data_IF_389970191493
#
_entry.id   IF_389970191493
#
_cell.length_a   1.000
_cell.length_b   1.000
_cell.length_c   1.000
_cell.angle_alpha   90.00
_cell.angle_beta   90.00
_cell.angle_gamma   90.00
#
_symmetry.space_group_name_H-M   'P 1'
#
loop_
_entity.id
_entity.type
_entity.pdbx_description
1 polymer ?
#
# COMPACT_ATOMS: atom_id res chain seq x y z
N UNK A 1 37.94 34.64 -5.83
CA UNK A 1 38.57 33.07 -4.84
C UNK A 1 37.87 32.89 -4.22
N UNK A 2 37.21 32.02 -3.67
CA UNK A 2 36.75 31.03 -2.95
C UNK A 2 35.39 30.58 -2.89
N UNK A 3 34.91 29.17 -3.56
CA UNK A 3 33.78 28.50 -3.73
C UNK A 3 33.59 28.16 -1.85
N UNK A 4 32.31 28.22 -1.61
CA UNK A 4 31.91 27.79 -0.41
C UNK A 4 30.73 26.99 -0.92
N UNK A 5 30.66 26.21 -1.75
CA UNK A 5 29.17 25.41 -2.08
C UNK A 5 28.84 24.63 -0.77
N UNK A 6 27.75 25.14 -0.23
CA UNK A 6 26.89 24.19 1.31
C UNK A 6 26.73 23.05 0.82
N UNK A 7 27.36 21.67 0.89
CA UNK A 7 27.06 20.48 0.66
C UNK A 7 25.70 20.41 2.20
N UNK A 8 24.91 20.14 1.87
CA UNK A 8 23.31 19.78 2.15
C UNK A 8 23.86 18.40 3.56
N UNK A 9 22.94 18.25 4.29
CA UNK A 9 22.56 17.28 5.03
C UNK A 9 21.89 16.12 4.43
N UNK A 10 21.49 16.45 3.22
CA UNK A 10 20.94 15.63 2.01
C UNK A 10 21.72 14.04 1.70
N UNK A 11 22.73 14.21 2.06
CA UNK A 11 24.25 13.26 1.19
C UNK A 11 24.07 12.46 2.03
N UNK A 12 24.12 12.27 3.48
CA UNK A 12 24.74 11.52 4.71
C UNK A 12 23.45 10.49 4.67
N UNK A 13 22.02 10.78 4.02
CA UNK A 13 20.95 9.62 4.54
C UNK A 13 20.93 8.48 3.60
N UNK A 14 21.79 8.60 2.29
CA UNK A 14 21.58 7.47 1.23
C UNK A 14 23.07 6.43 1.06
N UNK A 15 23.93 6.86 2.33
CA UNK A 15 24.79 5.97 2.39
C UNK A 15 24.48 4.45 2.61
N UNK A 16 23.69 3.94 3.38
CA UNK A 16 23.38 3.63 4.58
C UNK A 16 21.72 2.38 3.91
N UNK A 17 21.61 2.42 3.21
CA UNK A 17 20.09 2.27 2.25
C UNK A 17 20.92 0.59 1.32
N UNK A 18 19.83 0.00 1.57
CA UNK A 18 20.46 -1.50 1.03
C UNK A 18 20.08 -1.46 -0.73
N UNK A 19 20.70 -1.88 -1.61
CA UNK A 19 20.01 -2.06 -2.65
C UNK A 19 18.81 -2.16 -2.82
N UNK A 20 18.33 -2.97 -2.59
CA UNK A 20 16.41 -3.43 -2.41
C UNK A 20 15.74 -2.07 -2.16
N UNK A 21 15.96 -0.90 -0.63
CA UNK A 21 15.37 -0.18 -0.41
C UNK A 21 15.47 0.94 -1.15
N UNK A 22 16.79 1.32 -2.03
CA UNK A 22 17.01 2.30 -3.22
C UNK A 22 16.39 1.95 -4.18
N UNK A 23 15.91 0.78 -4.88
CA UNK A 23 14.88 -0.18 -5.85
C UNK A 23 13.87 0.76 -5.48
N UNK A 24 13.21 0.25 -4.27
CA UNK A 24 12.34 0.23 -4.01
C UNK A 24 11.85 2.00 -3.94
N UNK A 25 12.90 2.98 -3.22
CA UNK A 25 12.18 4.05 -3.00
C UNK A 25 11.93 5.18 -4.60
N UNK A 26 12.79 4.59 -5.49
CA UNK A 26 12.71 4.92 -6.88
C UNK A 26 11.70 5.02 -7.47
N UNK A 27 10.87 3.76 -7.28
CA UNK A 27 9.93 2.94 -8.12
C UNK A 27 8.52 4.17 -8.28
N UNK A 28 7.71 4.24 -8.81
CA UNK A 28 6.75 4.95 -9.02
C UNK A 28 5.56 4.36 -8.08
N UNK A 29 4.83 4.78 -6.87
CA UNK A 29 3.27 4.24 -6.22
C UNK A 29 2.03 4.56 -7.02
N UNK A 30 1.74 3.24 -6.41
CA UNK A 30 0.01 3.63 -7.39
C UNK A 30 -0.89 2.93 -6.35
N UNK A 31 -1.60 3.63 -5.61
CA UNK A 31 -2.89 3.02 -4.48
C UNK A 31 -4.19 3.03 -5.39
N UNK A 32 -4.42 1.79 -5.56
CA UNK A 32 -5.92 1.21 -5.58
C UNK A 32 -6.63 1.32 -4.93
N UNK A 33 -7.62 2.33 -4.97
CA UNK A 33 -8.40 3.07 -3.93
C UNK A 33 -9.92 2.34 -4.09
N UNK A 34 -10.27 2.53 -3.09
CA UNK A 34 -11.79 2.32 -3.06
C UNK A 34 -12.99 3.33 -2.32
N UNK A 35 -13.28 4.03 -3.10
CA UNK A 35 -14.30 4.95 -1.94
C UNK A 35 -15.53 4.21 -1.64
N UNK A 36 -16.04 4.70 -0.19
CA UNK A 36 -17.24 3.98 -0.24
C UNK A 36 -18.19 5.73 0.38
N UNK A 37 -19.39 6.06 -0.45
CA UNK A 37 -20.28 6.61 0.47
C UNK A 37 -21.31 6.34 1.44
N UNK A 38 -21.54 6.72 2.47
CA UNK A 38 -22.25 6.02 3.33
C UNK A 38 -23.56 6.45 2.82
N UNK A 39 -24.75 5.87 3.59
CA UNK A 39 -26.15 6.26 3.20
C UNK A 39 -26.86 7.44 3.77
N UNK A 40 -25.72 8.50 4.67
CA UNK A 40 -26.05 9.95 4.48
C UNK A 40 -25.43 10.91 3.62
N UNK A 41 -24.49 10.46 2.89
CA UNK A 41 -24.30 11.29 1.60
C UNK A 41 -25.06 11.08 0.81
N UNK A 42 -26.31 9.73 0.75
CA UNK A 42 -27.04 9.40 0.10
C UNK A 42 -27.99 10.54 0.01
N UNK A 43 -28.51 10.64 1.00
CA UNK A 43 -30.06 11.31 1.92
C UNK A 43 -29.40 13.34 1.49
N UNK A 44 -28.05 13.70 1.74
CA UNK A 44 -27.57 14.72 1.56
C UNK A 44 -27.28 15.17 0.14
N UNK A 45 -27.07 14.14 -0.51
CA UNK A 45 -27.60 14.54 -1.90
C UNK A 45 -28.51 14.48 -2.81
N UNK A 46 -29.76 14.35 -2.32
CA UNK A 46 -30.87 14.35 -3.08
C UNK A 46 -31.24 13.03 -3.34
N UNK A 47 -30.77 12.30 -2.72
CA UNK A 47 -30.93 10.67 -3.32
C UNK A 47 -30.35 10.05 -4.75
N UNK A 48 -29.35 11.94 -5.53
CA UNK A 48 -28.62 11.45 -6.73
C UNK A 48 -27.33 11.07 -6.46
N UNK A 49 -26.95 9.40 -6.98
CA UNK A 49 -26.00 8.87 -7.03
C UNK A 49 -25.49 9.35 -8.38
N UNK A 50 -25.62 10.31 -9.51
CA UNK A 50 -24.72 10.78 -9.81
C UNK A 50 -24.13 12.22 -9.43
N UNK A 51 -24.87 12.93 -8.60
CA UNK A 51 -24.08 14.29 -7.95
C UNK A 51 -22.84 13.52 -7.12
N UNK A 52 -23.43 12.00 -6.47
CA UNK A 52 -21.94 11.58 -5.29
C UNK A 52 -21.31 10.98 -6.16
N UNK A 53 -21.14 10.94 -7.36
CA UNK A 53 -20.13 9.71 -8.32
C UNK A 53 -19.46 10.99 -8.71
N UNK A 54 -20.03 11.93 -9.26
CA UNK A 54 -19.49 13.39 -9.80
C UNK A 54 -18.43 14.26 -8.48
N UNK A 55 -18.69 14.26 -7.82
CA UNK A 55 -18.09 14.78 -6.04
C UNK A 55 -16.90 13.71 -6.26
N UNK A 56 -17.49 12.94 -6.28
CA UNK A 56 -16.47 11.78 -5.51
C UNK A 56 -15.18 11.91 -6.66
N UNK A 57 -15.31 12.02 -8.47
CA UNK A 57 -14.07 11.78 -8.95
C UNK A 57 -13.58 13.22 -8.83
N UNK A 58 -14.31 14.38 -8.81
CA UNK A 58 -13.51 15.90 -8.59
C UNK A 58 -12.40 15.40 -7.49
N UNK A 59 -13.33 14.71 -6.02
CA UNK A 59 -12.42 14.39 -4.78
C UNK A 59 -10.51 13.73 -5.59
N UNK A 60 -10.75 12.63 -6.16
CA UNK A 60 -10.10 11.79 -6.63
C UNK A 60 -8.68 12.48 -7.68
N UNK A 61 -9.44 13.17 -8.87
CA UNK A 61 -8.55 14.21 -9.39
C UNK A 61 -7.92 14.95 -8.86
N UNK A 62 -8.75 15.42 -7.67
CA UNK A 62 -7.82 16.56 -6.59
C UNK A 62 -6.15 15.66 -5.81
N UNK A 63 -6.58 14.40 -5.56
CA UNK A 63 -5.78 13.59 -4.99
C UNK A 63 -4.57 13.50 -5.48
N UNK A 64 -4.95 12.91 -6.56
CA UNK A 64 -3.51 12.62 -8.00
C UNK A 64 -2.73 13.92 -8.18
N UNK A 65 -3.01 15.20 -8.26
CA UNK A 65 -2.43 16.66 -8.05
C UNK A 65 -1.81 16.63 -6.71
N UNK A 66 -2.23 16.53 -5.61
CA UNK A 66 -1.41 16.41 -4.25
C UNK A 66 -0.40 15.38 -3.89
N UNK A 67 -0.41 14.27 -4.40
CA UNK A 67 0.38 12.90 -4.40
C UNK A 67 1.56 13.13 -5.46
N UNK A 68 2.00 13.34 -6.67
CA UNK A 68 2.28 13.74 -7.20
C UNK A 68 3.99 14.15 -6.78
N UNK A 69 4.14 14.82 -5.68
CA UNK A 69 5.48 15.10 -5.29
C UNK A 69 6.09 14.40 -4.30
N UNK A 70 4.87 13.30 -4.18
CA UNK A 70 5.84 12.24 -3.21
C UNK A 70 5.59 10.42 -4.50
N UNK A 71 5.53 11.05 -5.87
CA UNK A 71 5.67 10.01 -6.82
C UNK A 71 4.46 8.67 -6.22
N UNK A 72 3.35 9.19 -5.98
CA UNK A 72 2.13 8.33 -5.70
C UNK A 72 1.33 8.64 -6.68
N UNK A 73 0.22 7.85 -7.33
CA UNK A 73 -0.48 7.92 -8.29
C UNK A 73 -1.78 6.77 -7.52
N UNK A 74 -3.05 8.09 -7.31
CA UNK A 74 -4.24 7.41 -6.82
C UNK A 74 -5.02 6.93 -8.09
N UNK A 75 -5.58 5.70 -8.09
CA UNK A 75 -6.65 5.28 -8.87
C UNK A 75 -7.77 4.98 -8.53
N UNK A 76 -8.73 5.55 -8.62
CA UNK A 76 -10.11 4.98 -8.23
C UNK A 76 -10.40 3.52 -8.85
N UNK A 77 -10.08 2.30 -8.31
CA UNK A 77 -10.93 1.41 -8.62
C UNK A 77 -11.91 0.78 -8.24
N UNK A 78 -12.22 1.34 -7.22
CA UNK A 78 -13.83 0.85 -7.36
C UNK A 78 -14.48 1.73 -6.08
N UNK A 79 -15.77 1.49 -6.26
CA UNK A 79 -17.15 2.91 -5.95
C UNK A 79 -18.25 1.90 -4.93
N UNK A 80 -18.36 2.26 -4.13
CA UNK A 80 -19.61 1.88 -3.47
C UNK A 80 -20.76 3.01 -2.84
N UNK A 81 -21.63 3.28 -2.89
CA UNK A 81 -22.63 3.90 -2.37
C UNK A 81 -23.76 3.07 -1.52
N UNK A 82 -24.03 3.50 -0.31
CA UNK A 82 -24.72 2.38 0.71
C UNK A 82 -26.05 2.94 0.52
N UNK A 83 -26.86 3.21 -0.64
CA UNK A 83 -28.36 3.73 -0.78
C UNK A 83 -29.23 2.69 -0.27
N UNK A 84 -29.24 1.93 0.55
CA UNK A 84 -30.20 0.72 0.96
C UNK A 84 -30.23 0.38 2.79
N UNK A 85 -29.13 1.37 3.21
CA UNK A 85 -28.61 1.82 4.70
C UNK A 85 -27.19 1.25 4.90
N UNK A 86 -26.72 1.85 5.80
CA UNK A 86 -24.76 1.76 6.36
C UNK A 86 -25.13 0.38 6.35
N UNK A 87 -23.36 -0.52 5.94
CA UNK A 87 -23.61 -2.08 5.70
C UNK A 87 -22.61 -1.88 7.21
N UNK A 88 -22.34 -0.50 8.01
CA UNK A 88 -21.75 -0.70 9.34
C UNK A 88 -22.39 0.50 10.05
N UNK A 89 -21.86 0.16 11.39
CA UNK A 89 -22.59 1.33 12.40
C UNK A 89 -21.76 2.74 11.99
N UNK A 90 -22.03 3.43 11.61
CA UNK A 90 -21.84 5.12 11.05
C UNK A 90 -22.50 6.35 13.01
N UNK A 91 -21.46 6.48 13.12
CA UNK A 91 -21.43 7.34 14.88
C UNK A 91 -21.05 8.74 14.49
N UNK A 92 -20.85 9.51 15.27
CA UNK A 92 -20.50 10.65 15.71
C UNK A 92 -19.22 10.78 15.91
N UNK A 93 -18.69 9.56 16.70
CA UNK A 93 -17.26 8.84 16.84
C UNK A 93 -16.51 7.90 15.76
N UNK A 94 -15.69 9.35 15.50
CA UNK A 94 -14.62 8.72 14.19
C UNK A 94 -14.01 7.72 15.06
N UNK A 95 -13.25 7.19 16.11
CA UNK A 95 -12.75 5.92 16.30
C UNK A 95 -13.92 5.45 15.97
N UNK A 96 -15.17 4.52 16.79
CA UNK A 96 -15.88 3.54 16.41
C UNK A 96 -16.46 2.94 15.13
N UNK A 97 -16.11 4.23 14.49
CA UNK A 97 -16.45 4.45 12.78
C UNK A 97 -15.58 3.57 11.86
N UNK A 98 -14.52 4.51 12.22
CA UNK A 98 -12.70 4.20 11.77
C UNK A 98 -12.42 2.29 11.88
N UNK A 99 -12.87 2.15 12.91
CA UNK A 99 -12.47 0.47 13.41
C UNK A 99 -13.97 -0.63 12.84
N UNK A 100 -15.24 0.14 12.90
CA UNK A 100 -15.99 -0.59 12.42
C UNK A 100 -16.28 -1.02 10.84
N UNK A 101 -15.49 0.14 10.28
CA UNK A 101 -14.99 0.39 8.63
C UNK A 101 -14.06 -0.60 8.17
N UNK A 102 -13.00 -0.76 9.20
CA UNK A 102 -11.74 -1.55 9.02
C UNK A 102 -12.10 -2.70 9.36
N UNK A 103 -12.95 -3.29 9.82
CA UNK A 103 -13.68 -4.46 10.13
C UNK A 103 -14.56 -4.93 8.99
N UNK A 104 -15.52 -4.41 8.55
CA UNK A 104 -16.12 -4.70 7.40
C UNK A 104 -15.60 -4.42 5.89
N UNK A 105 -14.29 -3.45 5.70
CA UNK A 105 -13.25 -3.53 4.60
C UNK A 105 -12.43 -5.19 4.53
N UNK A 106 -12.29 -6.01 5.49
CA UNK A 106 -11.49 -6.99 5.99
C UNK A 106 -12.57 -7.94 5.68
N UNK A 107 -13.12 -8.24 6.07
CA UNK A 107 -14.67 -9.40 6.16
C UNK A 107 -15.21 -9.12 4.83
N UNK A 108 -15.68 -8.33 4.62
CA UNK A 108 -16.70 -8.34 3.24
C UNK A 108 -15.68 -7.76 1.95
N UNK A 109 -15.36 -6.69 1.88
CA UNK A 109 -14.78 -5.98 0.68
C UNK A 109 -13.62 -6.49 -0.27
N UNK A 110 -12.33 -6.83 0.91
CA UNK A 110 -11.54 -7.65 0.56
C UNK A 110 -12.01 -8.65 -0.39
N UNK A 111 -13.04 -9.38 0.42
CA UNK A 111 -13.02 -10.77 -0.38
C UNK A 111 -13.61 -10.68 -1.58
N UNK A 112 -14.09 -9.71 -2.26
CA UNK A 112 -14.95 -9.63 -3.81
C UNK A 112 -14.40 -8.21 -4.35
N UNK A 113 -13.44 -7.25 -4.20
CA UNK A 113 -13.00 -6.53 -5.06
C UNK A 113 -11.68 -6.65 -4.39
N UNK A 114 -10.32 -6.91 -4.73
CA UNK A 114 -8.63 -6.50 -5.31
C UNK A 114 -8.96 -4.51 -5.09
N UNK A 115 -7.92 -4.07 -3.53
CA UNK A 115 -7.59 -2.91 -3.61
C UNK A 115 -6.47 -2.47 -2.55
N UNK A 116 -6.06 -1.83 -2.67
CA UNK A 116 -4.59 -1.19 -1.93
C UNK A 116 -5.54 -0.47 -0.55
N UNK A 117 -6.28 0.38 -0.69
CA UNK A 117 -6.50 1.21 0.54
C UNK A 117 -7.75 1.58 0.27
N UNK A 118 -9.07 1.93 1.69
CA UNK A 118 -10.27 1.84 1.29
C UNK A 118 -10.55 3.87 2.27
N UNK A 119 -11.32 4.09 1.58
CA UNK A 119 -11.61 5.38 2.19
C UNK A 119 -13.48 5.96 2.48
N UNK A 120 -13.98 6.09 3.80
CA UNK A 120 -15.17 5.96 3.81
C UNK A 120 -15.66 7.63 3.58
N UNK A 121 -16.60 8.13 2.67
CA UNK A 121 -16.82 9.25 2.62
C UNK A 121 -18.17 9.71 2.94
N UNK A 122 -18.45 10.48 4.40
CA UNK A 122 -19.52 10.73 4.85
C UNK A 122 -20.28 11.76 5.85
N UNK A 123 -21.42 11.98 5.33
CA UNK A 123 -21.94 12.96 5.45
C UNK A 123 -22.15 13.04 7.08
N UNK A 124 -21.80 12.17 7.99
CA UNK A 124 -22.14 12.67 9.54
C UNK A 124 -20.88 13.66 10.08
N UNK A 125 -21.56 14.32 10.86
CA UNK A 125 -20.44 15.56 11.39
C UNK A 125 -20.19 14.69 13.14
N UNK A 126 -18.66 14.63 12.87
CA UNK A 126 -18.11 13.87 13.80
C UNK A 126 -17.93 15.08 15.05
N UNK A 127 -18.09 14.00 16.34
CA UNK A 127 -17.90 14.54 17.46
C UNK A 127 -16.42 15.20 17.98
N UNK A 128 -16.30 16.35 17.99
CA UNK A 128 -15.06 17.64 18.41
C UNK A 128 -14.74 18.52 17.00
N UNK A 129 -14.07 18.66 16.43
CA UNK A 129 -12.98 19.42 15.24
C UNK A 129 -12.76 18.62 14.06
N UNK A 130 -12.67 17.48 13.89
CA UNK A 130 -11.66 16.56 13.43
C UNK A 130 -12.94 15.79 12.01
N UNK A 131 -12.01 16.41 11.16
CA UNK A 131 -13.05 16.58 9.58
C UNK A 131 -12.90 14.86 9.12
N UNK A 132 -11.59 13.90 9.99
CA UNK A 132 -11.81 12.12 9.23
C UNK A 132 -10.73 12.15 10.26
N UNK A 133 -10.48 10.87 10.34
CA UNK A 133 -9.07 9.73 10.61
C UNK A 133 -8.94 8.45 10.28
N UNK A 134 -7.85 8.24 10.05
CA UNK A 134 -7.02 7.32 9.45
C UNK A 134 -5.76 6.54 10.36
N UNK A 135 -5.55 5.60 9.98
CA UNK A 135 -4.29 4.52 10.91
C UNK A 135 -3.28 5.10 10.00
N UNK A 136 -2.25 5.28 11.32
CA UNK A 136 -0.97 5.72 11.01
C UNK A 136 0.08 4.66 10.57
N UNK A 137 0.65 4.62 9.39
CA UNK A 137 1.28 3.67 8.41
C UNK A 137 0.85 2.20 8.32
N UNK A 138 -0.41 2.37 7.85
CA UNK A 138 -1.04 1.05 8.11
C UNK A 138 -1.64 0.54 6.53
N UNK A 139 -0.43 1.03 5.31
CA UNK A 139 -1.04 0.97 4.19
C UNK A 139 -0.79 -0.22 3.78
N UNK A 140 -1.92 -0.78 2.96
CA UNK A 140 -1.81 -2.32 2.57
C UNK A 140 -1.86 -3.27 3.25
N UNK A 141 -2.28 -3.39 4.94
CA UNK A 141 -2.79 -3.75 5.82
C UNK A 141 -4.55 -4.21 5.78
N UNK A 142 -5.09 -5.63 5.81
CA UNK A 142 -6.40 -5.79 5.25
C UNK A 142 -7.43 -4.97 6.36
N UNK A 143 -7.52 -5.23 8.10
CA UNK A 143 -8.22 -3.80 8.21
C UNK A 143 -8.33 -2.43 8.44
N UNK A 144 -6.49 -2.06 8.42
CA UNK A 144 -5.90 -0.86 9.12
C UNK A 144 -5.45 0.01 7.49
N UNK A 145 -5.41 -0.17 6.46
CA UNK A 145 -5.18 0.33 5.24
C UNK A 145 -6.86 0.78 5.16
N UNK A 146 -7.23 1.45 5.85
CA UNK A 146 -8.47 2.68 6.02
C UNK A 146 -8.43 4.24 6.38
N UNK A 147 -9.17 4.88 6.06
CA UNK A 147 -9.40 5.58 6.66
C UNK A 147 -11.30 6.57 6.56
N UNK A 148 -11.69 7.33 7.19
CA UNK A 148 -13.14 7.86 7.25
C UNK A 148 -12.64 9.19 7.02
N UNK A 149 -13.70 9.84 6.57
CA UNK A 149 -13.22 11.16 5.77
C UNK A 149 -15.02 11.84 5.68
N UNK A 150 -15.35 13.42 6.74
CA UNK A 150 -16.49 13.66 6.82
C UNK A 150 -17.06 14.62 5.68
N UNK A 151 -18.02 14.54 4.82
CA UNK A 151 -17.87 15.26 3.98
C UNK A 151 -18.05 16.98 3.99
N UNK A 152 -17.11 17.52 4.85
CA UNK A 152 -17.06 18.96 5.81
C UNK A 152 -17.60 20.35 4.94
N UNK A 153 -17.55 20.10 3.29
CA UNK A 153 -17.52 21.39 2.89
C UNK A 153 -17.97 21.19 1.51
N UNK A 154 -18.75 22.22 0.84
CA UNK A 154 -19.56 22.28 0.04
C UNK A 154 -18.62 22.28 -1.32
N UNK A 155 -17.14 23.13 -1.11
CA UNK A 155 -15.94 22.81 -1.69
C UNK A 155 -14.97 21.61 -1.68
N UNK A 156 -15.21 20.81 -3.01
CA UNK A 156 -14.54 19.63 -2.85
C UNK A 156 -13.26 19.69 -2.79
N UNK A 157 -12.58 20.80 -3.51
CA UNK A 157 -10.87 20.91 -2.73
C UNK A 157 -10.81 20.68 -1.67
N UNK A 158 -11.59 21.04 -0.72
CA UNK A 158 -11.20 20.93 0.79
C UNK A 158 -11.29 19.71 1.62
N UNK A 159 -12.44 18.95 1.11
CA UNK A 159 -12.36 17.68 1.35
C UNK A 159 -11.39 16.41 1.01
N UNK A 160 -10.95 16.71 -0.34
CA UNK A 160 -10.38 16.11 -1.19
C UNK A 160 -8.72 16.52 0.16
N UNK A 161 -8.66 17.38 0.48
CA UNK A 161 -7.61 17.68 1.22
C UNK A 161 -7.35 16.93 2.31
N UNK A 162 -8.89 17.20 2.52
CA UNK A 162 -9.04 15.96 4.49
C UNK A 162 -8.66 14.41 4.06
N UNK A 163 -9.15 14.24 2.83
CA UNK A 163 -8.97 12.43 2.27
C UNK A 163 -7.50 12.58 1.84
N UNK A 164 -6.38 13.62 1.52
CA UNK A 164 -5.44 13.67 1.21
C UNK A 164 -4.46 13.27 2.66
N UNK A 165 -4.96 13.83 3.68
CA UNK A 165 -4.51 13.93 5.13
C UNK A 165 -4.47 12.46 5.30
N UNK A 166 -5.72 12.04 5.76
CA UNK A 166 -6.07 10.45 6.15
C UNK A 166 -5.27 9.50 5.19
N UNK A 167 -5.26 9.95 3.72
CA UNK A 167 -4.15 8.73 3.43
C UNK A 167 -2.92 8.84 3.74
N UNK A 168 -2.37 9.89 4.11
CA UNK A 168 -1.00 11.21 4.02
C UNK A 168 -0.70 10.06 5.90
N UNK A 169 -1.78 9.84 6.58
CA UNK A 169 -1.55 9.21 7.89
C UNK A 169 -1.33 7.63 7.85
N UNK A 170 -2.22 7.13 6.79
CA UNK A 170 -1.79 5.38 6.23
C UNK A 170 -0.77 5.07 5.71
N UNK A 171 0.30 6.05 4.71
CA UNK A 171 1.27 6.32 4.18
C UNK A 171 2.23 6.60 5.50
N UNK A 172 2.17 7.20 6.60
CA UNK A 172 3.00 7.12 7.85
C UNK A 172 3.53 8.35 7.95
N UNK A 173 3.16 9.21 7.55
CA UNK A 173 2.85 10.90 7.88
C UNK A 173 2.25 11.35 9.45
N UNK A 174 2.94 11.57 10.38
CA UNK A 174 2.30 12.53 11.50
C UNK A 174 2.22 13.90 11.13
N UNK A 175 1.16 14.21 11.92
CA UNK A 175 0.95 15.73 11.90
C UNK A 175 2.03 16.60 11.67
N UNK A 176 1.92 17.93 10.88
CA UNK A 176 3.32 18.81 11.27
C UNK A 176 3.08 19.62 12.48
N UNK A 177 4.25 19.82 12.88
CA UNK A 177 5.04 20.47 14.43
C UNK A 177 5.35 21.89 13.72
N UNK A 178 5.69 22.97 14.67
CA UNK A 178 6.33 24.17 14.64
C UNK A 178 7.00 24.31 13.60
N UNK A 179 7.88 23.40 13.38
CA UNK A 179 9.40 23.57 12.74
C UNK A 179 9.53 22.63 11.30
N UNK A 180 8.19 22.41 10.80
CA UNK A 180 7.72 21.83 9.44
C UNK A 180 6.81 23.18 8.44
N UNK A 181 7.11 23.28 7.64
CA UNK A 181 6.78 24.03 6.28
C UNK A 181 6.63 23.76 4.71
N UNK A 182 5.51 24.00 4.37
CA UNK A 182 5.74 23.51 3.13
C UNK A 182 6.09 25.23 1.86
N UNK A 183 6.09 26.33 2.52
CA UNK A 183 6.38 27.42 1.97
C UNK A 183 4.83 27.94 1.96
N UNK A 184 3.90 27.72 2.22
CA UNK A 184 2.44 28.03 2.07
C UNK A 184 1.84 27.83 3.56
N UNK A 185 0.55 28.87 3.81
CA UNK A 185 -0.04 28.72 5.18
C UNK A 185 -0.47 27.61 5.77
N UNK A 186 -0.32 26.76 5.22
CA UNK A 186 -0.94 25.43 5.93
C UNK A 186 -0.99 24.24 5.07
N UNK A 187 -0.15 22.99 5.34
CA UNK A 187 0.39 21.93 4.76
C UNK A 187 -1.01 21.07 4.75
N UNK A 188 -0.96 19.85 4.13
CA UNK A 188 -1.62 18.82 3.81
C UNK A 188 -2.33 18.36 5.50
N UNK A 189 -0.36 17.99 6.03
CA UNK A 189 -0.43 17.20 7.51
C UNK A 189 -0.90 18.11 8.75
N UNK A 190 -1.20 19.39 8.54
CA UNK A 190 -2.18 20.69 9.75
C UNK A 190 -2.56 19.65 10.25
N UNK A 191 -2.57 19.70 11.49
CA UNK A 191 -3.19 18.93 12.92
C UNK A 191 -4.53 19.83 13.03
N UNK A 192 -5.12 20.80 11.83
CA UNK A 192 -6.35 22.01 12.27
C UNK A 192 -6.71 22.11 10.82
N UNK A 193 -7.80 22.20 10.31
CA UNK A 193 -8.30 22.09 9.02
C UNK A 193 -8.06 23.94 9.11
N UNK A 194 -7.83 24.50 7.79
CA UNK A 194 -8.21 25.41 7.80
C UNK A 194 -8.45 25.99 6.42
N UNK A 195 -9.31 27.28 5.91
CA UNK A 195 -10.22 27.14 4.60
C UNK A 195 -8.62 27.67 3.43
N UNK A 196 -7.46 28.37 4.17
CA UNK A 196 -6.23 28.48 3.31
C UNK A 196 -5.64 27.28 2.99
N UNK A 197 -5.90 26.21 3.10
CA UNK A 197 -5.29 25.03 2.67
C UNK A 197 -4.46 24.70 1.23
N UNK A 198 -3.37 24.79 1.43
CA UNK A 198 -2.69 24.47 -0.06
C UNK A 198 -2.18 22.73 0.06
N UNK A 199 -2.13 22.30 -0.82
CA UNK A 199 -2.24 21.41 -1.97
C UNK A 199 -0.59 20.81 -1.71
N UNK A 200 0.14 20.93 -0.28
CA UNK A 200 1.66 20.70 -0.79
C UNK A 200 1.92 19.83 1.03
N UNK A 201 2.66 18.84 1.02
CA UNK A 201 2.95 18.41 1.78
C UNK A 201 4.43 19.12 2.61
N UNK A 202 4.59 19.32 3.65
CA UNK A 202 5.80 19.98 4.67
C UNK A 202 7.14 19.01 4.26
N UNK A 203 8.03 19.39 4.83
CA UNK A 203 9.42 18.98 4.98
C UNK A 203 9.38 17.63 5.70
N UNK A 204 8.75 17.90 7.09
CA UNK A 204 8.63 16.98 7.60
C UNK A 204 7.39 15.69 7.18
N UNK A 205 6.68 15.87 6.26
CA UNK A 205 5.63 14.64 6.07
C UNK A 205 6.35 13.45 5.01
N UNK A 206 6.53 14.88 4.01
CA UNK A 206 7.99 14.06 3.16
C UNK A 206 9.03 13.71 3.95
N UNK A 207 9.57 13.68 4.95
CA UNK A 207 11.09 12.62 5.20
C UNK A 207 10.18 11.57 6.00
N UNK A 208 8.99 11.89 6.76
CA UNK A 208 8.24 10.63 7.81
C UNK A 208 7.65 9.75 6.80
N UNK A 209 7.41 10.18 5.19
CA UNK A 209 6.78 9.03 4.46
C UNK A 209 8.10 8.31 4.04
N UNK A 210 8.87 8.98 4.12
CA UNK A 210 10.54 8.27 3.26
C UNK A 210 10.86 7.25 4.16
N UNK A 211 11.16 7.32 6.08
CA UNK A 211 11.01 7.13 7.03
C UNK A 211 10.12 5.57 6.81
N UNK A 212 9.23 5.24 6.70
CA UNK A 212 7.51 4.59 6.96
C UNK A 212 8.27 3.34 5.32
N UNK A 213 8.37 4.70 4.04
CA UNK A 213 8.63 3.41 2.84
C UNK A 213 10.27 2.47 3.50
N UNK A 214 11.02 3.26 3.70
CA UNK A 214 12.66 2.23 3.60
C UNK A 214 12.44 1.58 5.09
N UNK A 215 11.10 1.61 6.12
CA UNK A 215 10.81 0.69 7.10
C UNK A 215 10.20 -0.28 6.91
N UNK A 216 8.64 -0.01 6.25
CA UNK A 216 7.81 -1.23 5.68
C UNK A 216 7.48 -1.59 4.57
N UNK A 217 8.54 -0.94 3.58
CA UNK A 217 8.40 -1.39 2.38
C UNK A 217 6.99 -1.74 1.76
N UNK A 218 5.98 -1.56 1.72
CA UNK A 218 4.39 -1.76 1.49
C UNK A 218 4.38 -2.65 0.39
N UNK A 219 4.24 -3.55 -0.33
CA UNK A 219 4.44 -4.12 -1.85
C UNK A 219 2.87 -3.82 -2.36
N UNK A 220 2.14 -3.79 -2.11
CA UNK A 220 0.57 -3.77 -2.82
C UNK A 220 0.55 -2.15 -3.49
N UNK A 221 1.58 -1.45 -3.40
CA UNK A 221 1.68 0.30 -3.58
C UNK A 221 2.45 -0.16 -5.05
N UNK A 222 3.03 -1.02 -5.24
CA UNK A 222 3.96 -1.19 -6.92
C UNK A 222 2.94 -1.33 -7.71
N UNK A 223 2.00 -2.56 -7.47
CA UNK A 223 1.70 -2.83 -8.98
C UNK A 223 0.31 -1.37 -9.87
N UNK A 224 1.20 -0.80 -10.68
CA UNK A 224 -0.09 -0.08 -11.77
C UNK A 224 -1.22 -0.82 -11.77
N UNK A 225 -1.87 0.03 -12.03
CA UNK A 225 -3.40 -1.03 -11.98
C UNK A 225 -3.76 -0.64 -13.47
N UNK A 226 -4.59 -1.74 -14.25
CA UNK A 226 -5.09 -2.06 -15.60
C UNK A 226 -5.98 -0.81 -15.86
N UNK A 227 -5.96 -0.07 -17.03
CA UNK A 227 -6.64 1.01 -17.53
C UNK A 227 -8.18 0.31 -16.97
N UNK A 228 -8.22 -0.43 -17.22
CA UNK A 228 -9.59 -1.50 -17.43
C UNK A 228 -10.38 -1.45 -15.49
N UNK A 229 -9.29 -1.32 -14.86
CA UNK A 229 -9.70 -1.66 -13.49
C UNK A 229 -10.31 0.00 -12.58
N UNK A 230 -9.73 1.09 -13.64
CA UNK A 230 -10.10 2.26 -12.77
C UNK A 230 -11.75 2.86 -13.60
N UNK A 231 -11.97 3.23 -12.21
CA UNK A 231 -13.96 3.46 -12.45
C UNK A 231 -14.17 5.09 -12.79
N UNK A 232 -13.07 5.53 -12.77
CA UNK A 232 -13.24 7.47 -12.71
C UNK A 232 -13.38 7.45 -14.35
N UNK A 233 -14.19 8.48 -14.64
CA UNK A 233 -14.39 8.83 -15.86
C UNK A 233 -12.93 9.64 -16.37
N UNK A 234 -12.71 9.48 -17.52
CA UNK A 234 -11.25 9.14 -18.34
C UNK A 234 -10.64 11.38 -17.57
N UNK A 235 -9.80 11.57 -17.06
CA UNK A 235 -9.61 13.19 -17.00
C UNK A 235 -7.88 13.42 -17.31
N UNK A 236 -7.85 14.06 -18.79
CA UNK A 236 -6.61 14.44 -19.21
C UNK A 236 -5.97 15.31 -18.68
N UNK A 237 -4.56 15.40 -18.25
CA UNK A 237 -4.01 16.28 -17.30
C UNK A 237 -3.91 16.01 -16.07
N UNK A 238 -4.45 15.14 -15.49
CA UNK A 238 -4.88 14.47 -13.94
C UNK A 238 -2.98 14.10 -13.59
N UNK A 239 -2.26 13.27 -14.47
CA UNK A 239 -0.90 12.29 -14.18
C UNK A 239 -1.37 11.09 -14.57
N UNK A 240 -2.52 10.48 -14.84
CA UNK A 240 -2.89 9.16 -14.63
C UNK A 240 -3.15 8.51 -16.08
N UNK A 241 -2.50 7.43 -17.06
CA UNK A 241 -2.97 7.32 -17.85
C UNK A 241 -3.89 6.21 -18.01
N UNK A 242 -5.82 7.07 -19.05
CA UNK A 242 -6.75 6.26 -18.61
C UNK A 242 -7.08 5.83 -19.55
N UNK A 243 -7.92 5.11 -19.79
CA UNK A 243 -8.89 4.89 -20.90
C UNK A 243 -9.16 5.82 -21.91
N UNK A 244 -8.26 5.61 -23.18
CA UNK A 244 -8.70 6.27 -24.24
C UNK A 244 -7.41 7.38 -24.56
N UNK A 245 -6.68 7.42 -23.33
CA UNK A 245 -5.50 7.89 -23.38
C UNK A 245 -3.78 7.16 -24.02
N UNK A 246 -3.05 7.91 -24.72
CA UNK A 246 -2.24 7.25 -25.02
C UNK A 246 -0.85 7.81 -24.28
N UNK A 247 -0.82 9.21 -23.52
CA UNK A 247 0.03 9.63 -22.40
C UNK A 247 -0.63 10.96 -21.55
N UNK A 248 -0.10 11.06 -20.48
CA UNK A 248 -0.52 12.27 -19.75
C UNK A 248 0.67 13.09 -18.91
N UNK A 249 1.10 14.37 -18.69
CA UNK A 249 2.00 14.83 -18.35
C UNK A 249 1.77 15.84 -17.33
N UNK A 250 0.14 15.75 -16.91
CA UNK A 250 -0.44 17.15 -16.59
C UNK A 250 -0.95 18.32 -17.82
N UNK A 251 -1.35 19.53 -17.28
CA UNK A 251 -1.83 20.83 -17.73
C UNK A 251 -0.82 20.97 -18.70
N UNK A 252 -0.90 21.83 -19.95
CA UNK A 252 -0.03 22.14 -20.78
C UNK A 252 1.10 23.20 -20.20
N UNK A 253 0.71 23.89 -18.73
CA UNK A 253 1.89 24.85 -18.45
C UNK A 253 2.95 24.17 -17.80
N UNK A 254 2.53 22.72 -17.08
CA UNK A 254 3.42 21.90 -16.29
C UNK A 254 3.89 20.94 -17.27
N UNK A 255 3.86 20.40 -18.08
CA UNK A 255 3.91 19.32 -18.70
C UNK A 255 5.68 19.53 -19.32
N UNK A 256 6.68 18.42 -19.34
CA UNK A 256 7.75 18.68 -19.63
C UNK A 256 7.92 17.62 -20.43
N UNK A 257 6.94 16.56 -20.62
CA UNK A 257 6.99 15.69 -21.43
C UNK A 257 6.70 15.86 -22.98
N UNK A 258 8.22 15.84 -23.71
CA UNK A 258 8.02 15.88 -25.00
C UNK A 258 7.41 14.88 -26.30
N UNK A 259 7.42 13.96 -25.65
CA UNK A 259 6.43 12.76 -25.85
C UNK A 259 4.90 12.66 -26.37
N UNK A 260 4.50 13.45 -25.25
CA UNK A 260 3.12 14.07 -24.82
C UNK A 260 2.66 15.36 -25.32
N UNK A 261 1.37 15.41 -26.25
CA UNK A 261 0.31 16.55 -25.93
C UNK A 261 -1.15 16.76 -25.34
N UNK A 262 -0.20 17.40 -23.82
CA UNK A 262 -1.02 17.49 -22.68
C UNK A 262 -2.49 18.24 -22.94
N UNK A 263 -2.38 18.68 -24.14
CA UNK A 263 -4.07 19.45 -24.42
C UNK A 263 -4.90 18.24 -24.77
N UNK A 264 -4.27 17.16 -25.42
CA UNK A 264 -5.01 16.13 -26.07
C UNK A 264 -4.95 14.67 -25.44
N UNK A 265 -4.15 14.38 -24.43
CA UNK A 265 -3.39 13.30 -23.67
C UNK A 265 -3.32 11.93 -24.95
N UNK A 266 -2.70 12.81 -25.96
CA UNK A 266 -1.78 11.66 -27.30
C UNK A 266 -0.68 11.67 -27.01
N UNK A 267 -0.01 10.84 -27.91
CA UNK A 267 1.34 11.10 -28.32
C UNK A 267 1.66 12.12 -29.13
N UNK A 268 2.65 12.67 -29.55
CA UNK A 268 3.07 13.40 -30.31
C UNK A 268 3.71 12.82 -31.11
N UNK A 269 3.84 13.57 -33.06
CA UNK A 269 4.05 12.98 -34.16
C UNK A 269 5.21 12.21 -34.37
N UNK A 270 5.38 11.19 -34.30
CA UNK A 270 6.37 10.13 -34.33
C UNK A 270 6.77 9.78 -33.03
N UNK A 271 6.53 9.86 -31.81
CA UNK A 271 6.90 9.24 -30.61
C UNK A 271 5.79 7.66 -30.77
N UNK A 272 6.39 6.91 -30.03
CA UNK A 272 5.95 5.58 -30.17
C UNK A 272 5.33 5.07 -28.33
N UNK A 273 5.57 6.06 -27.25
CA UNK A 273 5.61 6.00 -26.06
C UNK A 273 5.82 7.29 -25.56
N UNK A 274 5.08 7.76 -24.18
CA UNK A 274 5.17 8.59 -23.54
C UNK A 274 5.58 8.50 -22.19
N UNK A 275 4.84 7.37 -21.62
CA UNK A 275 5.72 6.95 -20.00
C UNK A 275 5.79 5.40 -20.41
N UNK A 276 6.36 4.93 -19.74
CA UNK A 276 6.91 3.28 -18.94
C UNK A 276 8.20 3.19 -18.71
N UNK A 277 8.57 2.45 -18.47
CA UNK A 277 10.54 2.04 -17.90
C UNK A 277 10.60 1.56 -19.41
N UNK A 278 10.42 1.23 -20.14
CA UNK A 278 10.47 0.81 -21.42
C UNK A 278 9.88 1.85 -22.46
N UNK A 279 10.20 2.79 -22.15
CA UNK A 279 10.44 3.84 -23.16
C UNK A 279 11.73 5.14 -22.96
N UNK A 280 12.02 5.44 -24.23
CA UNK A 280 13.64 6.18 -24.06
C UNK A 280 13.40 6.99 -25.10
N UNK A 281 13.47 8.63 -24.43
CA UNK A 281 13.20 9.76 -26.04
C UNK A 281 11.69 9.79 -27.07
N UNK A 282 10.67 9.00 -26.39
CA UNK A 282 9.44 8.86 -27.12
C UNK A 282 9.62 7.70 -27.86
N UNK A 283 10.80 6.63 -27.99
CA UNK A 283 10.93 5.57 -28.53
C UNK A 283 10.75 4.05 -27.51
N UNK A 284 10.44 3.09 -28.10
CA UNK A 284 10.70 1.79 -27.63
C UNK A 284 11.83 1.39 -27.35
N UNK A 285 12.43 1.04 -25.49
CA UNK A 285 13.41 0.46 -25.66
C UNK A 285 13.70 -0.99 -26.34
N UNK A 286 15.18 -1.03 -26.85
CA UNK A 286 15.42 -2.48 -27.91
C UNK A 286 14.95 -3.77 -26.76
N UNK A 287 14.59 -4.80 -27.61
CA UNK A 287 13.66 -6.24 -27.72
C UNK A 287 15.22 -6.39 -26.15
N UNK A 288 15.30 -7.15 -25.07
CA UNK A 288 15.90 -7.64 -24.18
C UNK A 288 16.73 -6.69 -23.24
N UNK A 289 16.54 -5.32 -23.49
CA UNK A 289 16.83 -4.37 -21.87
C UNK A 289 16.15 -4.52 -21.05
N UNK A 290 17.10 -4.58 -19.89
CA UNK A 290 16.37 -4.82 -19.14
C UNK A 290 15.66 -3.89 -17.88
N UNK A 291 14.29 -4.24 -17.41
CA UNK A 291 13.36 -2.63 -17.18
C UNK A 291 12.79 -3.13 -15.44
N UNK A 292 12.88 -4.18 -15.48
CA UNK A 292 13.30 -4.98 -14.00
C UNK A 292 14.56 -5.68 -13.73
N UNK A 293 15.19 -4.99 -13.16
CA UNK A 293 16.37 -6.00 -11.65
C UNK A 293 16.00 -7.32 -11.18
N UNK A 294 16.48 -8.25 -11.29
CA UNK A 294 15.89 -9.66 -9.95
C UNK A 294 16.46 -8.95 -8.56
N UNK A 295 15.52 -9.17 -7.72
CA UNK A 295 15.57 -9.21 -6.14
C UNK A 295 15.63 -10.11 -5.66
N UNK A 296 16.99 -10.18 -5.77
CA UNK A 296 17.40 -11.28 -5.17
C UNK A 296 16.95 -13.00 -6.08
N UNK A 297 17.70 -13.95 -5.77
CA UNK A 297 17.55 -15.39 -6.09
C UNK A 297 16.58 -16.23 -6.90
N UNK A 298 15.43 -15.53 -5.98
CA UNK A 298 14.04 -16.24 -6.19
C UNK A 298 13.26 -15.18 -7.35
N UNK A 299 14.26 -14.52 -8.01
CA UNK A 299 13.27 -13.46 -8.78
C UNK A 299 14.42 -13.13 -9.98
N UNK A 300 13.81 -13.04 -11.22
CA UNK A 300 14.29 -12.95 -12.67
C UNK A 300 13.81 -11.61 -13.43
N UNK A 301 15.30 -11.18 -13.72
CA UNK A 301 15.04 -9.79 -14.50
C UNK A 301 13.93 -9.54 -15.47
N UNK A 302 13.20 -8.69 -15.57
CA UNK A 302 12.73 -8.68 -16.46
C UNK A 302 13.16 -7.70 -17.99
N UNK A 303 12.56 -7.64 -18.75
CA UNK A 303 13.29 -7.34 -20.26
C UNK A 303 12.38 -6.66 -21.14
N UNK A 304 12.18 -5.52 -21.53
CA UNK A 304 11.62 -4.95 -22.94
C UNK A 304 11.48 -5.60 -23.62
N UNK A 305 10.36 -5.82 -24.50
CA UNK A 305 9.74 -6.78 -25.74
C UNK A 305 10.53 -5.81 -27.26
N UNK A 306 10.95 -4.55 -26.96
CA UNK A 306 10.79 -3.46 -28.09
C UNK A 306 9.73 -3.21 -29.10
N UNK A 307 8.38 -3.81 -28.23
CA UNK A 307 7.12 -3.10 -28.73
C UNK A 307 6.30 -2.68 -28.13
N UNK A 308 6.38 -2.48 -26.67
CA UNK A 308 6.03 -1.85 -26.00
C UNK A 308 6.71 -0.94 -24.67
N UNK A 309 6.11 0.28 -24.48
CA UNK A 309 6.52 0.75 -23.34
C UNK A 309 6.19 -0.09 -21.90
N UNK A 310 5.90 -0.66 -21.77
CA UNK A 310 5.20 -1.23 -20.06
C UNK A 310 6.84 -2.71 -20.28
N UNK A 311 6.85 -2.53 -18.83
CA UNK A 311 8.01 -3.98 -18.70
C UNK A 311 6.66 -4.74 -18.41
N UNK A 312 7.11 -6.39 -19.67
CA UNK A 312 6.58 -7.45 -18.89
C UNK A 312 5.86 -7.54 -17.70
N UNK A 313 5.28 -8.63 -17.16
CA UNK A 313 4.61 -9.01 -16.41
C UNK A 313 5.71 -9.37 -15.03
N UNK A 314 5.98 -9.21 -14.11
CA UNK A 314 7.04 -9.98 -13.32
C UNK A 314 6.89 -11.69 -13.85
N UNK A 315 8.18 -12.14 -13.97
CA UNK A 315 8.55 -13.11 -13.70
C UNK A 315 9.47 -14.07 -12.70
N UNK A 316 8.64 -14.44 -11.76
CA UNK A 316 9.61 -15.04 -10.66
C UNK A 316 10.50 -16.58 -11.29
N UNK A 317 11.25 -17.23 -10.44
CA UNK A 317 11.98 -18.69 -10.58
C UNK A 317 10.68 -19.35 -10.11
N UNK A 318 11.21 -20.24 -10.87
CA UNK A 318 9.57 -21.40 -10.70
C UNK A 318 10.03 -22.11 -8.87
N UNK A 319 8.49 -21.72 -8.00
CA UNK A 319 8.24 -22.29 -7.01
C UNK A 319 8.76 -23.61 -6.32
N UNK A 320 9.51 -23.62 -5.75
CA UNK A 320 10.04 -24.87 -4.95
C UNK A 320 11.45 -24.79 -5.38
N UNK A 321 12.27 -23.77 -6.29
CA UNK A 321 13.81 -23.48 -6.46
C UNK A 321 14.68 -23.44 -4.71
N UNK A 322 15.41 -24.59 -4.78
CA UNK A 322 16.52 -24.10 -3.79
C UNK A 322 16.99 -22.24 -3.52
N UNK A 323 17.06 -21.66 -2.19
CA UNK A 323 17.79 -20.37 -2.48
C UNK A 323 18.14 -20.66 -0.99
N UNK A 324 19.05 -19.48 -0.89
CA UNK A 324 19.41 -19.36 1.18
C UNK A 324 20.61 -19.97 1.51
N UNK A 325 21.15 -20.65 0.07
CA UNK A 325 21.76 -21.45 0.37
C UNK A 325 21.04 -22.98 0.76
N UNK A 326 19.94 -23.32 0.20
CA UNK A 326 19.20 -24.66 0.53
C UNK A 326 18.70 -24.35 2.05
N UNK A 327 18.63 -23.20 2.69
CA UNK A 327 17.49 -23.03 3.46
C UNK A 327 15.92 -22.52 3.62
N UNK A 328 15.67 -22.98 2.19
CA UNK A 328 14.31 -22.12 1.94
C UNK A 328 14.45 -22.52 0.69
N UNK A 329 12.72 -22.17 -0.18
CA UNK A 329 12.46 -22.51 -1.11
C UNK A 329 12.19 -21.59 -1.61
N UNK A 330 11.65 -21.16 -2.84
CA UNK A 330 11.37 -19.60 -3.77
C UNK A 330 9.98 -20.17 -3.85
N UNK A 331 9.31 -19.07 -3.26
CA UNK A 331 7.50 -18.80 -3.20
C UNK A 331 7.08 -17.26 -3.67
N UNK A 332 6.73 -17.25 -5.03
CA UNK A 332 6.11 -16.43 -5.30
C UNK A 332 7.23 -15.10 -5.28
N UNK A 333 8.95 -15.55 -5.77
CA UNK A 333 9.67 -14.32 -5.87
C UNK A 333 10.17 -14.31 -4.78
N UNK A 334 9.90 -14.77 -3.47
CA UNK A 334 10.66 -14.82 -2.11
C UNK A 334 10.94 -15.85 -1.84
N UNK A 335 12.19 -15.98 -0.53
CA UNK A 335 12.97 -17.04 -0.26
C UNK A 335 12.31 -17.01 1.53
N UNK A 336 10.76 -17.60 1.69
CA UNK A 336 10.28 -17.33 3.16
C UNK A 336 10.66 -18.30 4.34
N UNK A 337 11.59 -17.76 4.79
CA UNK A 337 12.18 -18.34 5.82
C UNK A 337 11.77 -18.35 7.31
N UNK A 338 11.85 -19.50 7.98
CA UNK A 338 11.62 -19.02 10.12
C UNK A 338 12.16 -18.40 10.40
N UNK A 339 13.40 -18.02 10.57
CA UNK A 339 14.93 -17.53 10.61
C UNK A 339 14.41 -15.83 10.68
N UNK A 340 14.00 -14.97 9.58
CA UNK A 340 13.53 -14.25 9.13
C UNK A 340 11.99 -13.39 9.46
N UNK A 341 10.86 -14.27 9.50
CA UNK A 341 9.80 -14.04 10.30
C UNK A 341 10.04 -13.76 11.46
N UNK A 342 10.69 -14.47 12.48
CA UNK A 342 11.09 -14.16 13.76
C UNK A 342 11.87 -12.82 14.00
N UNK A 343 12.73 -12.57 13.32
CA UNK A 343 13.41 -11.28 12.91
C UNK A 343 12.32 -10.33 12.75
N UNK A 344 11.39 -10.58 11.95
CA UNK A 344 10.64 -9.32 11.50
C UNK A 344 9.70 -8.90 12.58
N UNK A 345 9.09 -10.35 13.50
CA UNK A 345 8.22 -10.33 14.57
C UNK A 345 8.84 -10.11 15.75
N UNK A 346 9.84 -9.67 16.17
CA UNK A 346 11.19 -9.69 17.50
C UNK A 346 11.81 -8.79 17.06
N UNK A 347 12.55 -8.17 15.96
CA UNK A 347 13.41 -7.47 16.11
C UNK A 347 15.12 -8.73 15.95
N UNK A 348 16.40 -8.06 15.37
CA UNK A 348 17.31 -8.76 15.15
C UNK A 348 18.21 -9.45 16.70
N UNK A 349 18.77 -10.85 15.81
CA UNK A 349 19.13 -11.26 17.27
C UNK A 349 18.43 -12.41 17.63
N UNK A 350 17.12 -12.73 17.11
CA UNK A 350 15.40 -13.38 17.66
C UNK A 350 16.38 -14.56 16.18
N UNK A 351 16.06 -16.26 16.87
CA UNK A 351 16.27 -17.16 16.27
C UNK A 351 14.99 -18.19 16.28
N UNK A 352 15.16 -19.05 15.47
CA UNK A 352 13.81 -19.93 15.66
C UNK A 352 13.65 -20.93 16.62
N UNK A 353 12.73 -20.52 17.82
CA UNK A 353 12.48 -21.96 18.40
C UNK A 353 12.89 -23.41 18.00
N UNK A 354 13.21 -24.26 19.48
CA UNK A 354 13.36 -25.62 18.94
C UNK A 354 12.34 -26.42 18.90
N UNK A 355 12.49 -27.57 17.95
CA UNK A 355 10.94 -28.42 17.58
C UNK A 355 10.43 -28.96 18.39
N UNK A 356 10.75 -29.22 19.64
CA UNK A 356 8.97 -29.10 20.74
C UNK A 356 8.49 -28.14 20.83
N UNK A 357 8.83 -26.94 20.69
CA UNK A 357 7.83 -25.71 20.85
C UNK A 357 6.18 -25.90 19.64
N UNK A 358 6.92 -26.30 18.55
CA UNK A 358 5.94 -26.71 17.26
C UNK A 358 4.82 -27.09 17.76
N UNK A 359 5.08 -28.89 18.89
CA UNK A 359 4.59 -29.38 19.10
C UNK A 359 3.16 -29.41 20.02
N UNK A 360 2.93 -27.85 20.13
CA UNK A 360 1.61 -27.35 21.03
C UNK A 360 0.48 -26.98 19.87
N UNK A 361 1.35 -26.91 18.50
CA UNK A 361 0.15 -26.43 17.40
C UNK A 361 -0.61 -27.73 17.06
N UNK A 362 -0.01 -29.01 17.62
CA UNK A 362 -1.21 -30.41 17.92
C UNK A 362 -2.50 -30.43 18.59
N UNK A 363 -2.39 -29.30 19.86
CA UNK A 363 -3.62 -29.08 20.60
C UNK A 363 -4.88 -28.73 19.98
N UNK A 364 -4.29 -27.56 18.72
CA UNK A 364 -5.94 -26.93 18.52
C UNK A 364 -6.36 -25.89 19.53
N UNK A 365 -5.64 -25.42 20.30
CA UNK A 365 -5.95 -24.81 21.61
C UNK A 365 -5.56 -23.33 21.47
N UNK A 366 -6.54 -22.33 22.10
CA UNK A 366 -6.20 -21.35 21.99
C UNK A 366 -5.31 -20.79 20.23
N UNK A 367 -4.25 -20.37 20.44
CA UNK A 367 -3.67 -19.78 19.33
C UNK A 367 -2.46 -20.97 18.40
N UNK A 368 -2.64 -22.24 19.13
CA UNK A 368 -1.95 -23.26 18.80
C UNK A 368 -3.26 -24.24 18.07
N UNK A 369 -2.84 -23.75 16.39
CA UNK A 369 -3.36 -24.54 15.27
C UNK A 369 -2.57 -24.49 14.30
N UNK A 370 -3.10 -25.46 13.04
CA UNK A 370 -2.58 -24.79 11.86
C UNK A 370 -4.23 -24.46 11.23
N UNK A 371 -5.36 -24.49 11.10
CA UNK A 371 -6.66 -24.24 10.22
C UNK A 371 -7.58 -23.52 11.14
N UNK A 372 -8.25 -22.90 10.79
CA UNK A 372 -9.31 -22.17 11.95
C UNK A 372 -10.71 -22.28 10.42
N UNK A 373 -11.66 -23.51 11.12
CA UNK A 373 -12.78 -23.48 10.34
C UNK A 373 -14.41 -23.52 10.57
N UNK A 374 -15.40 -22.65 10.53
CA UNK A 374 -16.53 -22.06 11.74
C UNK A 374 -16.37 -21.61 12.86
N UNK A 375 -15.13 -20.92 12.71
CA UNK A 375 -14.65 -20.85 14.28
C UNK A 375 -14.04 -21.52 15.16
N UNK A 376 -13.78 -23.03 14.53
CA UNK A 376 -13.17 -23.67 15.04
C UNK A 376 -11.79 -23.73 14.97
N UNK A 377 -10.62 -24.12 16.12
CA UNK A 377 -9.45 -24.34 15.57
C UNK A 377 -9.32 -26.13 15.55
N UNK A 378 -8.39 -25.90 14.23
CA UNK A 378 -8.01 -27.46 13.57
C UNK A 378 -6.94 -27.55 14.12
N UNK A 379 -6.60 -28.99 14.99
CA UNK A 379 -5.37 -28.68 15.09
C UNK A 379 -3.89 -29.40 14.01
N UNK A 380 -3.12 -29.09 14.22
CA UNK A 380 -2.04 -29.96 13.20
C UNK A 380 -1.97 -31.13 13.54
N UNK A 381 -1.81 -31.70 11.56
CA UNK A 381 -1.47 -33.26 12.09
C UNK A 381 0.40 -33.01 12.52
N UNK A 382 0.96 -34.61 12.64
CA UNK A 382 2.19 -34.31 13.25
C UNK A 382 3.10 -33.91 12.77
N UNK A 383 2.90 -34.25 10.77
CA UNK A 383 3.99 -33.81 9.90
C UNK A 383 3.48 -32.36 9.59
N UNK A 384 2.78 -31.64 10.35
CA UNK A 384 2.18 -30.09 10.20
C UNK A 384 2.40 -29.35 10.79
N UNK A 385 3.47 -29.49 12.10
CA UNK A 385 3.17 -28.67 13.53
C UNK A 385 4.38 -27.37 13.01
N UNK A 386 5.04 -27.75 11.96
CA UNK A 386 5.68 -26.42 11.77
C UNK A 386 4.88 -25.47 10.38
N UNK A 387 4.06 -25.70 10.30
CA UNK A 387 3.37 -24.62 9.40
C UNK A 387 2.20 -24.15 9.85
N UNK A 388 1.97 -24.13 11.74
CA UNK A 388 1.16 -23.98 12.48
C UNK A 388 1.65 -22.36 12.59
N UNK A 389 1.49 -22.06 14.41
CA UNK A 389 2.10 -21.13 14.74
C UNK A 389 3.70 -21.07 14.67
N UNK A 390 4.15 -19.63 14.44
CA UNK A 390 5.17 -19.69 14.65
C UNK A 390 6.09 -19.62 15.90
N UNK A 391 7.42 -20.45 16.39
CA UNK A 391 7.83 -20.01 17.85
C UNK A 391 8.92 -19.35 17.32
N UNK A 392 9.24 -18.69 18.34
CA UNK A 392 10.94 -17.53 18.12
C UNK A 392 11.57 -17.96 19.50
N UNK A 393 12.89 -18.06 19.43
CA UNK A 393 13.74 -17.27 20.87
C UNK A 393 14.57 -16.78 20.36
N UNK A 394 14.17 -15.56 21.25
CA UNK A 394 14.79 -14.26 21.75
C UNK A 394 16.00 -13.91 22.49
N UNK A 395 16.84 -13.03 22.08
CA UNK A 395 17.99 -12.93 21.96
C UNK A 395 18.63 -12.57 24.08
N UNK A 396 17.52 -13.05 24.81
CA UNK A 396 17.39 -12.54 25.84
C UNK A 396 17.51 -13.59 26.93
N UNK A 397 18.57 -13.63 27.55
CA UNK A 397 18.75 -14.87 28.79
C UNK A 397 17.69 -14.59 29.76
N UNK A 398 17.27 -16.12 30.27
CA UNK A 398 16.43 -16.59 30.67
C UNK A 398 14.49 -16.05 30.48
N UNK A 399 14.62 -16.23 29.38
CA UNK A 399 13.55 -15.84 28.21
C UNK A 399 13.05 -17.25 28.46
N UNK A 400 11.63 -17.51 27.76
CA UNK A 400 10.98 -18.64 27.73
C UNK A 400 11.50 -19.15 26.52
N UNK A 401 12.00 -20.59 26.21
CA UNK A 401 12.33 -20.81 24.53
C UNK A 401 11.21 -20.84 23.62
N UNK A 402 9.93 -20.65 24.08
CA UNK A 402 8.71 -21.08 22.72
C UNK A 402 7.85 -19.87 23.22
N UNK A 403 8.34 -18.74 22.46
CA UNK A 403 7.65 -17.25 22.66
C UNK A 403 6.91 -17.26 20.89
N UNK A 404 6.02 -16.85 20.87
CA UNK A 404 4.88 -16.59 20.26
C UNK A 404 4.23 -15.75 19.61
N UNK A 405 4.28 -15.05 18.73
CA UNK A 405 2.73 -13.66 18.90
C UNK A 405 1.74 -14.25 18.39
N UNK A 406 0.65 -13.35 18.49
CA UNK A 406 -0.54 -13.51 18.08
C UNK A 406 -1.21 -12.19 17.99
N UNK A 407 -2.63 -12.33 17.55
CA UNK A 407 -3.41 -10.74 17.32
C UNK A 407 -4.84 -11.79 17.37
N UNK A 408 -5.73 -11.85 18.43
CA UNK A 408 -7.25 -11.68 18.35
C UNK A 408 -7.64 -10.96 17.01
N UNK A 409 -7.37 -10.10 16.08
CA UNK A 409 -8.05 -9.87 15.16
C UNK A 409 -7.20 -9.91 14.30
N UNK A 410 -5.97 -10.04 13.49
CA UNK A 410 -5.46 -10.88 12.90
C UNK A 410 -4.94 -12.11 13.14
N UNK A 411 -5.78 -13.32 12.62
CA UNK A 411 -5.69 -14.32 13.21
C UNK A 411 -4.18 -14.99 12.49
N UNK A 412 -3.40 -14.70 11.18
CA UNK A 412 -2.44 -15.00 10.89
C UNK A 412 -1.29 -14.60 11.37
N UNK A 413 -1.18 -13.43 11.66
CA UNK A 413 -0.52 -12.31 12.57
C UNK A 413 0.67 -13.77 13.38
N UNK A 414 1.60 -14.00 13.29
CA UNK A 414 2.72 -14.82 14.02
C UNK A 414 2.20 -16.19 13.79
N UNK A 415 1.59 -16.57 12.80
CA UNK A 415 1.71 -18.05 11.63
C UNK A 415 2.64 -18.46 11.32
N UNK A 416 3.29 -19.39 10.81
CA UNK A 416 4.01 -19.84 9.49
C UNK A 416 4.01 -19.09 8.16
N UNK A 417 5.12 -18.49 7.39
CA UNK A 417 4.03 -17.62 6.39
C UNK A 417 3.69 -19.16 5.09
N UNK A 418 2.93 -18.82 3.83
CA UNK A 418 3.00 -19.82 3.10
C UNK A 418 4.35 -20.12 2.06
N UNK A 419 4.96 -21.20 1.54
CA UNK A 419 6.24 -21.21 0.79
C UNK A 419 7.47 -21.23 1.70
N UNK A 420 7.43 -21.28 3.30
CA UNK A 420 8.40 -21.53 4.01
C UNK A 420 8.42 -23.08 4.29
N UNK A 421 9.96 -23.28 4.21
CA UNK A 421 10.74 -24.29 4.39
C UNK A 421 10.15 -25.04 6.01
N UNK A 422 9.56 -26.50 5.88
CA UNK A 422 9.32 -27.43 6.97
C UNK A 422 9.74 -28.67 7.11
N UNK A 423 10.62 -28.66 6.08
CA UNK A 423 11.34 -30.14 6.22
C UNK A 423 12.28 -30.08 4.60
N UNK A 424 12.96 -31.06 4.41
CA UNK A 424 13.50 -31.04 3.08
C UNK A 424 12.89 -31.63 2.24
N UNK A 425 13.22 -31.06 1.05
CA UNK A 425 12.06 -30.78 -0.32
C UNK A 425 10.45 -30.81 -0.01
N UNK A 426 10.46 -30.18 1.51
CA UNK A 426 9.00 -29.61 1.93
C UNK A 426 8.46 -28.24 2.13
N UNK A 427 7.50 -27.43 1.67
CA UNK A 427 6.99 -26.21 1.91
C UNK A 427 5.46 -26.39 3.15
N UNK A 428 5.16 -25.12 3.62
CA UNK A 428 4.12 -24.79 4.20
C UNK A 428 3.24 -24.09 2.66
N UNK A 429 1.93 -25.16 2.80
CA UNK A 429 0.99 -24.53 1.40
C UNK A 429 0.08 -23.45 2.19
N UNK A 430 -0.96 -23.18 1.43
CA UNK A 430 -1.98 -22.22 2.33
C UNK A 430 -2.63 -22.81 3.08
N UNK A 431 -3.25 -24.10 2.54
CA UNK A 431 -4.06 -24.53 3.61
C UNK A 431 -3.08 -24.82 5.51
N UNK A 432 -1.89 -24.91 5.36
CA UNK A 432 -0.70 -25.09 6.60
C UNK A 432 -0.09 -26.09 6.74
N UNK A 433 -0.44 -26.65 5.91
CA UNK A 433 0.01 -28.38 5.66
C UNK A 433 1.43 -28.66 5.26
N UNK A 434 2.31 -29.43 6.08
CA UNK A 434 3.86 -29.19 4.63
C UNK A 434 3.85 -30.22 4.24
N UNK A 435 4.08 -29.64 2.40
CA UNK A 435 4.02 -30.96 1.33
C UNK A 435 5.39 -30.92 0.73
#
# INVERSE_FOLDING_TARGET
QTNWESDEPFKASQLNLTPEQRTYLKSKKYIELVIVADYIMFWKYDHDLSTIRTRIYEIVNTLNVIYRVLNIYVALVGLEIWCKGNLINVTSSAYDTLDSFGEWREKDLLNRKRHDNAQLLTGIDFSGAAAGRGYVGRMCQPKYSVGIVQDHNKIYLLVASAMAHEMGHNLGMDHDGIHCTCGAKSCIMSGILRCETSYLFSDCSREAHRKYLINNMPQCILNKPLKTDIVSPPVCGNYFVEVGEECDCGSPRNCQDQCCDAATCKLRPGAQCGEGVCCYQCKFKRAGTVCRPANGECDVSDHCTGQSAECPTDHFQKNGQPCLLNRGYCYNGRCPIMIHQCIILWGPGTTVSPDICFQENNKGQGYFYCRRENNKNIPCAPQDVKCGRLFCKLPIHNTHPCNYRYSDVALDYGMVDPGTKCGDGMVCNGNRECV
#
